data_IF_881347381956
#
_entry.id   IF_881347381956
#
_cell.length_a   1.000
_cell.length_b   1.000
_cell.length_c   1.000
_cell.angle_alpha   90.00
_cell.angle_beta   90.00
_cell.angle_gamma   90.00
#
_symmetry.space_group_name_H-M   'P 1'
#
loop_
_entity.id
_entity.type
_entity.pdbx_description
1 polymer ?
#
# COMPACT_ATOMS: atom_id res chain seq x y z
N UNK A 1 38.32 -62.36 -33.60
CA UNK A 1 37.55 -62.41 -32.63
C UNK A 1 37.57 -60.93 -31.87
N UNK A 2 37.23 -59.62 -31.83
CA UNK A 2 37.33 -58.71 -31.13
C UNK A 2 35.60 -58.11 -30.86
N UNK A 3 34.99 -57.96 -30.23
CA UNK A 3 33.43 -57.31 -30.11
C UNK A 3 34.32 -56.02 -28.86
N UNK A 4 34.02 -54.64 -29.63
CA UNK A 4 33.82 -53.68 -28.86
C UNK A 4 32.12 -53.29 -28.27
N UNK A 5 32.46 -52.94 -27.10
CA UNK A 5 31.47 -52.84 -26.15
C UNK A 5 31.31 -51.02 -26.46
N UNK A 6 30.08 -50.49 -26.92
CA UNK A 6 29.91 -48.88 -27.01
C UNK A 6 28.52 -48.78 -25.81
N UNK A 7 28.66 -48.01 -24.97
CA UNK A 7 27.98 -47.79 -23.81
C UNK A 7 26.94 -46.53 -24.66
N UNK A 8 26.41 -46.28 -24.73
CA UNK A 8 25.61 -44.83 -24.64
C UNK A 8 25.30 -44.27 -23.62
N UNK A 9 25.99 -43.53 -23.12
CA UNK A 9 25.15 -42.29 -21.72
C UNK A 9 23.99 -41.73 -22.03
N UNK A 10 22.40 -41.55 -21.54
CA UNK A 10 21.86 -40.77 -22.04
C UNK A 10 21.98 -39.53 -20.97
N UNK A 11 22.49 -38.48 -20.78
CA UNK A 11 22.59 -37.59 -20.18
C UNK A 11 20.98 -37.11 -20.00
N UNK A 12 20.46 -37.38 -18.78
CA UNK A 12 19.04 -36.55 -18.23
C UNK A 12 19.58 -35.13 -18.19
N UNK A 13 19.15 -33.82 -18.81
CA UNK A 13 18.97 -32.84 -18.33
C UNK A 13 17.79 -32.59 -17.72
N UNK A 14 18.34 -32.72 -16.13
CA UNK A 14 17.21 -32.09 -14.92
C UNK A 14 16.78 -30.54 -14.95
N UNK A 15 15.30 -30.51 -15.38
CA UNK A 15 14.84 -29.23 -15.34
C UNK A 15 15.10 -29.15 -13.57
N UNK A 16 15.65 -27.57 -13.64
CA UNK A 16 15.24 -27.30 -12.40
C UNK A 16 14.06 -26.39 -12.41
N UNK A 17 13.33 -27.04 -11.78
CA UNK A 17 11.52 -26.09 -11.83
C UNK A 17 11.92 -25.12 -11.39
N UNK A 18 10.62 -24.19 -12.29
CA UNK A 18 10.80 -22.33 -11.48
C UNK A 18 10.53 -22.20 -10.57
N UNK A 19 11.79 -21.80 -10.09
CA UNK A 19 11.40 -21.09 -8.33
C UNK A 19 10.11 -20.24 -8.49
N UNK A 20 9.45 -20.52 -8.18
CA UNK A 20 8.18 -19.94 -8.03
C UNK A 20 8.36 -18.88 -6.90
N UNK A 21 8.26 -17.71 -6.98
CA UNK A 21 7.90 -16.35 -5.94
C UNK A 21 6.85 -17.23 -4.75
N UNK A 22 7.71 -17.13 -3.52
CA UNK A 22 7.03 -18.28 -2.53
C UNK A 22 5.81 -17.49 -1.90
N UNK A 23 4.66 -18.19 -1.54
CA UNK A 23 3.44 -17.61 -0.91
C UNK A 23 4.31 -16.50 -0.29
N UNK A 24 3.53 -15.72 0.23
CA UNK A 24 3.68 -14.67 1.48
C UNK A 24 2.64 -15.07 2.34
N UNK A 25 1.41 -15.37 1.74
CA UNK A 25 -0.03 -15.70 3.16
C UNK A 25 -0.37 -17.40 2.64
N UNK A 26 -0.89 -17.89 3.56
CA UNK A 26 -1.21 -19.31 3.94
C UNK A 26 -3.22 -19.04 3.15
N UNK A 27 -3.59 -18.21 3.48
CA UNK A 27 -4.59 -17.85 3.24
C UNK A 27 -5.25 -16.89 2.97
N UNK A 28 -5.98 -16.34 2.21
CA UNK A 28 -6.78 -14.58 2.14
C UNK A 28 -7.39 -14.47 3.06
N UNK A 29 -7.33 -13.43 3.44
CA UNK A 29 -8.92 -12.72 4.05
C UNK A 29 -9.89 -12.49 2.92
N UNK A 30 -11.43 -13.69 2.93
CA UNK A 30 -12.19 -13.52 1.99
C UNK A 30 -13.24 -12.10 2.11
N UNK A 31 -13.13 -11.69 3.23
CA UNK A 31 -13.96 -10.60 3.08
C UNK A 31 -13.07 -8.68 2.27
N UNK A 32 -12.16 -8.64 2.77
CA UNK A 32 -11.06 -7.70 2.79
C UNK A 32 -10.63 -8.32 0.90
N UNK A 33 -10.75 -9.26 0.20
CA UNK A 33 -9.90 -10.11 -1.21
C UNK A 33 -11.59 -9.54 -1.98
N UNK A 34 -12.69 -9.57 -1.45
CA UNK A 34 -13.89 -9.79 -2.21
C UNK A 34 -14.39 -7.76 -2.14
N UNK A 35 -13.92 -7.05 -0.82
CA UNK A 35 -14.02 -6.01 -1.19
C UNK A 35 -12.83 -4.93 -1.92
N UNK A 36 -11.62 -5.93 -2.16
CA UNK A 36 -10.29 -5.37 -3.00
C UNK A 36 -10.58 -5.33 -4.49
N UNK A 37 -11.09 -6.52 -4.42
CA UNK A 37 -10.52 -7.45 -6.20
C UNK A 37 -12.04 -7.43 -6.78
N UNK A 38 -12.95 -6.45 -6.94
CA UNK A 38 -14.21 -6.04 -7.20
C UNK A 38 -14.05 -6.27 -9.31
N UNK A 39 -14.95 -7.09 -9.23
CA UNK A 39 -14.97 -7.09 -11.02
C UNK A 39 -15.87 -6.03 -11.38
N UNK A 40 -15.02 -5.66 -12.61
CA UNK A 40 -16.12 -4.13 -13.14
C UNK A 40 -16.97 -4.86 -14.18
N UNK A 41 -18.35 -5.04 -14.09
CA UNK A 41 -19.39 -5.19 -14.48
C UNK A 41 -19.95 -4.21 -15.64
N UNK A 42 -19.10 -2.66 -15.67
CA UNK A 42 -19.03 -1.76 -16.98
C UNK A 42 -18.55 -1.96 -17.62
N UNK A 43 -17.31 -2.86 -17.67
CA UNK A 43 -15.78 -2.47 -18.66
C UNK A 43 -16.24 -3.50 -20.00
N UNK A 44 -16.10 -2.85 -20.97
CA UNK A 44 -15.89 -3.27 -22.57
C UNK A 44 -15.03 -4.22 -22.56
N UNK A 45 -14.85 -5.13 -23.05
CA UNK A 45 -13.76 -6.49 -22.95
C UNK A 45 -13.40 -6.80 -24.33
N UNK A 46 -12.19 -6.69 -24.78
CA UNK A 46 -11.58 -6.81 -26.25
C UNK A 46 -11.12 -8.51 -26.17
N UNK A 47 -10.67 -8.81 -25.24
CA UNK A 47 -10.25 -9.88 -24.73
C UNK A 47 -10.58 -10.74 -23.47
N UNK A 48 -12.09 -11.71 -23.39
CA UNK A 48 -11.86 -12.56 -22.13
C UNK A 48 -10.84 -13.71 -21.86
N UNK A 49 -10.30 -13.91 -20.88
CA UNK A 49 -9.94 -15.63 -20.35
C UNK A 49 -8.72 -15.83 -21.28
N UNK A 50 -8.34 -14.91 -21.70
CA UNK A 50 -7.16 -15.18 -22.54
C UNK A 50 -5.63 -15.77 -21.75
N UNK A 51 -4.66 -16.45 -22.62
CA UNK A 51 -3.19 -16.61 -21.42
C UNK A 51 -2.87 -15.03 -22.71
N UNK A 52 -1.80 -14.24 -21.71
CA UNK A 52 -0.58 -13.57 -22.25
C UNK A 52 0.69 -14.34 -22.33
N UNK A 53 0.96 -14.66 -23.72
CA UNK A 53 2.15 -15.72 -24.17
C UNK A 53 3.14 -14.40 -24.48
N UNK A 54 4.52 -15.01 -24.05
CA UNK A 54 6.10 -14.32 -24.15
C UNK A 54 6.65 -14.87 -25.36
N UNK A 55 7.21 -14.11 -26.14
CA UNK A 55 8.20 -14.39 -27.19
C UNK A 55 8.67 -15.76 -27.32
N UNK A 56 9.27 -16.08 -25.95
CA UNK A 56 9.80 -17.71 -25.49
C UNK A 56 8.60 -19.17 -25.58
N UNK A 57 7.40 -18.33 -25.81
CA UNK A 57 6.26 -18.88 -25.50
C UNK A 57 5.72 -19.85 -23.81
N UNK A 58 6.50 -19.08 -23.29
CA UNK A 58 5.79 -19.01 -22.29
C UNK A 58 4.65 -17.93 -21.42
N UNK A 59 3.74 -18.63 -20.71
CA UNK A 59 2.45 -17.74 -20.23
C UNK A 59 2.93 -17.02 -18.92
N UNK A 60 1.99 -15.83 -19.00
CA UNK A 60 2.13 -15.17 -17.40
C UNK A 60 1.18 -15.57 -16.94
N UNK A 61 1.95 -16.09 -15.42
CA UNK A 61 1.20 -16.37 -14.37
C UNK A 61 0.73 -15.58 -13.03
N UNK A 62 -0.06 -15.87 -12.08
CA UNK A 62 -0.44 -15.16 -10.91
C UNK A 62 -0.88 -16.26 -10.02
N UNK A 63 0.14 -16.62 -8.60
CA UNK A 63 -0.27 -17.38 -7.27
C UNK A 63 -0.86 -16.24 -6.52
N UNK A 64 -2.35 -16.22 -6.39
CA UNK A 64 -2.87 -15.51 -5.66
C UNK A 64 -2.66 -15.67 -4.55
N UNK A 65 -1.73 -16.10 -3.45
CA UNK A 65 -1.32 -16.43 -2.41
C UNK A 65 0.19 -16.01 -2.12
N UNK A 66 0.79 -15.23 -3.69
CA UNK A 66 2.02 -14.59 -3.46
C UNK A 66 1.67 -13.27 -3.17
N UNK A 67 1.39 -12.35 -2.96
CA UNK A 67 0.47 -11.15 -2.14
C UNK A 67 0.46 -10.77 -1.01
N UNK A 68 -0.25 -9.70 -0.42
CA UNK A 68 -0.63 -9.58 0.76
C UNK A 68 -2.09 -10.70 0.83
N UNK A 69 -2.70 -10.16 1.84
CA UNK A 69 -4.25 -11.18 2.09
C UNK A 69 -4.89 -10.98 1.17
N UNK A 70 -5.36 -9.37 0.83
CA UNK A 70 -5.97 -9.03 -0.56
C UNK A 70 -5.66 -9.52 -1.68
N UNK A 71 -4.53 -10.19 -2.02
CA UNK A 71 -3.97 -10.73 -3.11
C UNK A 71 -3.11 -9.31 -3.80
N UNK A 72 -2.81 -8.26 -3.64
CA UNK A 72 -2.36 -6.79 -3.82
C UNK A 72 -0.86 -7.45 -3.70
N UNK A 73 0.08 -6.64 -4.14
CA UNK A 73 1.32 -6.81 -4.66
C UNK A 73 1.44 -8.60 -4.79
N UNK A 74 0.95 -8.77 -6.01
CA UNK A 74 1.10 -10.38 -6.21
C UNK A 74 1.83 -10.02 -7.41
N UNK A 75 3.46 -10.64 -7.32
CA UNK A 75 4.12 -10.42 -8.27
C UNK A 75 3.46 -11.25 -9.74
N UNK A 76 4.03 -10.85 -10.57
CA UNK A 76 3.45 -11.27 -11.96
C UNK A 76 4.70 -12.60 -12.62
N UNK A 77 4.48 -13.70 -12.49
CA UNK A 77 5.90 -14.91 -12.71
C UNK A 77 5.11 -15.11 -14.54
N UNK A 78 6.74 -15.28 -14.67
CA UNK A 78 6.58 -16.36 -16.29
C UNK A 78 6.53 -18.48 -16.13
N UNK A 79 5.81 -18.73 -17.00
CA UNK A 79 6.02 -20.12 -16.38
C UNK A 79 5.39 -20.75 -18.04
N UNK A 80 5.91 -22.49 -17.79
CA UNK A 80 4.95 -22.71 -18.77
C UNK A 80 3.21 -22.76 -19.09
N UNK A 81 2.97 -22.69 -20.13
CA UNK A 81 1.40 -22.70 -20.48
C UNK A 81 0.64 -23.73 -19.91
N UNK A 82 -0.48 -23.73 -18.64
CA UNK A 82 -0.97 -24.98 -18.33
C UNK A 82 -2.42 -24.67 -18.55
N UNK A 83 -2.85 -23.46 -18.76
CA UNK A 83 -4.50 -23.16 -18.68
C UNK A 83 -5.03 -22.85 -17.94
N UNK A 84 -4.34 -22.93 -16.35
CA UNK A 84 -4.93 -22.76 -15.35
C UNK A 84 -5.87 -21.24 -15.18
N UNK A 85 -6.53 -20.84 -13.89
CA UNK A 85 -7.05 -19.57 -14.06
C UNK A 85 -6.12 -18.67 -14.21
N UNK A 86 -4.97 -18.98 -13.26
CA UNK A 86 -4.08 -17.30 -13.36
C UNK A 86 -2.74 -17.10 -14.28
N UNK A 87 -3.18 -17.85 -15.30
CA UNK A 87 -2.93 -17.59 -16.41
C UNK A 87 -3.69 -17.25 -17.28
N UNK A 88 -4.58 -16.53 -16.88
CA UNK A 88 -6.29 -16.42 -17.72
C UNK A 88 -6.03 -14.71 -17.48
N UNK A 89 -6.86 -13.64 -18.35
CA UNK A 89 -6.36 -12.69 -18.66
C UNK A 89 -7.60 -12.29 -19.22
N UNK A 90 -8.48 -10.87 -18.57
CA UNK A 90 -9.32 -10.37 -19.42
C UNK A 90 -8.40 -8.66 -19.82
N UNK A 91 -8.81 -8.28 -21.18
CA UNK A 91 -8.51 -7.15 -21.77
C UNK A 91 -9.59 -6.36 -21.83
N UNK A 92 -9.40 -5.26 -20.87
CA UNK A 92 -10.53 -4.07 -20.46
C UNK A 92 -10.31 -2.86 -21.30
N UNK A 93 -11.22 -2.48 -22.30
CA UNK A 93 -10.77 -1.18 -22.92
C UNK A 93 -11.98 -0.06 -22.80
N UNK A 94 -12.54 0.10 -21.73
CA UNK A 94 -13.15 1.09 -21.07
C UNK A 94 -14.05 0.07 -19.62
N UNK A 95 -14.09 1.14 -18.89
CA UNK A 95 -15.24 0.82 -17.47
C UNK A 95 -14.60 1.79 -16.67
N UNK A 96 -15.57 0.93 -15.10
CA UNK A 96 -15.25 2.16 -14.12
C UNK A 96 -13.95 2.91 -13.75
N UNK A 97 -12.57 1.20 -14.11
CA UNK A 97 -11.10 1.77 -13.71
C UNK A 97 -10.57 2.38 -15.40
N UNK A 98 -11.62 2.12 -16.21
CA UNK A 98 -10.83 2.54 -17.44
C UNK A 98 -11.40 3.37 -18.47
N UNK A 99 -10.98 5.14 -18.44
CA UNK A 99 -12.24 5.81 -19.12
C UNK A 99 -11.07 6.67 -20.34
N UNK A 100 -9.88 6.23 -20.14
CA UNK A 100 -8.93 6.69 -21.05
C UNK A 100 -9.01 5.86 -22.53
N UNK A 101 -9.19 6.68 -23.56
CA UNK A 101 -9.38 6.30 -25.43
C UNK A 101 -8.08 5.49 -25.34
N UNK A 102 -7.88 4.20 -26.55
CA UNK A 102 -6.47 4.25 -26.66
C UNK A 102 -6.08 3.00 -25.56
N UNK A 103 -6.05 3.41 -24.60
CA UNK A 103 -5.49 2.70 -23.47
C UNK A 103 -6.49 1.24 -23.33
N UNK A 104 -6.05 0.22 -21.92
CA UNK A 104 -6.44 -1.10 -21.76
C UNK A 104 -5.81 -1.36 -20.42
N UNK A 105 -6.42 -1.87 -19.37
CA UNK A 105 -6.76 -2.59 -18.70
C UNK A 105 -6.53 -4.02 -18.52
N UNK A 106 -5.08 -4.75 -18.05
CA UNK A 106 -4.94 -6.14 -18.27
C UNK A 106 -5.34 -6.78 -16.46
N UNK A 107 -6.37 -7.58 -16.53
CA UNK A 107 -7.09 -8.18 -15.48
C UNK A 107 -6.53 -9.63 -15.40
N UNK A 108 -6.60 -10.34 -14.35
CA UNK A 108 -5.89 -11.27 -13.92
C UNK A 108 -7.68 -11.85 -13.72
N UNK A 109 -8.21 -12.89 -14.27
CA UNK A 109 -9.31 -13.82 -14.10
C UNK A 109 -9.30 -14.15 -12.45
N UNK A 110 -7.82 -15.30 -12.09
CA UNK A 110 -8.44 -15.81 -10.74
C UNK A 110 -8.44 -14.63 -9.29
N UNK A 111 -7.80 -13.62 -9.66
CA UNK A 111 -7.79 -12.57 -8.73
C UNK A 111 -8.81 -11.18 -8.99
N UNK A 112 -8.99 -10.87 -10.29
CA UNK A 112 -9.75 -9.70 -10.78
C UNK A 112 -9.12 -8.72 -10.44
N UNK A 113 -7.75 -8.85 -9.53
CA UNK A 113 -6.79 -7.66 -9.82
C UNK A 113 -6.55 -7.01 -11.21
N UNK A 114 -6.16 -5.73 -11.52
CA UNK A 114 -5.38 -5.17 -12.52
C UNK A 114 -3.50 -5.22 -12.63
N UNK A 115 -2.97 -5.61 -13.46
CA UNK A 115 -1.69 -5.54 -13.63
C UNK A 115 -1.31 -4.11 -13.79
N UNK A 116 -0.20 -3.79 -12.38
CA UNK A 116 0.39 -2.48 -11.72
C UNK A 116 1.53 -2.72 -12.21
N UNK A 117 2.20 -1.18 -12.52
CA UNK A 117 3.51 -0.69 -12.88
C UNK A 117 4.05 0.29 -11.56
N UNK A 118 4.93 -0.15 -10.48
CA UNK A 118 5.33 0.85 -9.55
C UNK A 118 6.62 0.92 -9.75
N UNK A 119 7.60 2.49 -10.52
CA UNK A 119 8.47 2.47 -10.76
C UNK A 119 9.46 3.15 -9.40
N UNK A 120 8.83 2.80 -8.44
CA UNK A 120 9.50 3.04 -7.16
C UNK A 120 9.53 1.70 -6.30
N UNK A 121 9.65 0.64 -6.66
CA UNK A 121 9.32 -0.53 -5.98
C UNK A 121 10.81 -1.15 -6.61
N UNK A 122 11.72 -2.04 -6.04
CA UNK A 122 13.35 -2.80 -6.70
C UNK A 122 12.84 -3.62 -7.79
N UNK A 123 13.77 -3.40 -8.45
CA UNK A 123 14.06 -4.53 -9.63
C UNK A 123 13.65 -5.90 -9.44
N UNK A 124 12.25 -6.82 -10.23
CA UNK A 124 12.28 -7.97 -9.64
C UNK A 124 10.50 -8.01 -9.40
N UNK A 125 10.20 -6.15 -9.23
CA UNK A 125 8.96 -6.42 -8.34
C UNK A 125 7.89 -4.98 -8.53
N UNK A 126 8.70 -4.46 -9.96
CA UNK A 126 8.07 -3.23 -10.13
C UNK A 126 6.73 -3.38 -10.70
N UNK A 127 6.52 -4.93 -11.68
CA UNK A 127 4.96 -5.08 -12.11
C UNK A 127 4.56 -6.34 -10.73
N UNK A 128 3.36 -5.76 -10.60
CA UNK A 128 2.70 -6.78 -9.58
C UNK A 128 1.25 -6.85 -10.32
N UNK A 129 0.34 -7.10 -9.39
CA UNK A 129 -0.84 -7.22 -9.30
C UNK A 129 -1.76 -6.23 -8.23
N UNK A 130 -2.28 -5.58 -8.56
CA UNK A 130 -3.08 -4.44 -7.57
C UNK A 130 -4.86 -4.35 -7.94
N UNK A 131 -5.42 -3.96 -6.69
CA UNK A 131 -6.86 -3.74 -7.44
C UNK A 131 -7.08 -2.89 -7.84
N UNK A 132 -8.03 -3.06 -9.20
CA UNK A 132 -8.04 -2.31 -9.84
C UNK A 132 -8.38 -0.62 -9.25
N UNK A 133 -7.83 0.67 -9.86
CA UNK A 133 -8.06 2.08 -10.06
C UNK A 133 -6.93 2.14 -8.82
N UNK A 134 -6.01 1.32 -8.84
CA UNK A 134 -4.63 1.88 -8.09
C UNK A 134 -5.37 2.29 -6.34
N UNK A 135 -5.70 1.53 -5.95
CA UNK A 135 -6.17 1.46 -4.13
C UNK A 135 -6.16 0.22 -3.88
N UNK A 136 -5.86 0.13 -2.56
CA UNK A 136 -5.11 -1.29 -2.58
C UNK A 136 -6.88 -1.53 -1.44
N UNK A 137 -7.82 -1.30 -1.72
CA UNK A 137 -9.21 -1.68 -1.33
C UNK A 137 -10.12 -1.87 -2.38
N UNK A 138 -9.83 -1.24 -3.69
CA UNK A 138 -10.41 -1.35 -4.93
C UNK A 138 -11.43 -0.21 -4.81
N UNK A 139 -11.37 0.72 -4.11
CA UNK A 139 -12.59 2.07 -4.26
C UNK A 139 -11.94 3.01 -5.46
N UNK A 140 -10.16 3.04 -5.65
CA UNK A 140 -10.00 3.63 -6.82
C UNK A 140 -10.76 3.72 -7.93
N UNK A 141 -10.29 4.86 -9.20
CA UNK A 141 -11.39 4.88 -10.20
C UNK A 141 -10.00 4.63 -11.42
N UNK A 142 -9.47 5.39 -12.02
CA UNK A 142 -8.83 5.39 -12.83
C UNK A 142 -7.00 5.81 -12.43
N UNK A 143 -5.95 5.08 -12.96
CA UNK A 143 -4.94 5.41 -12.23
C UNK A 143 -3.48 4.89 -13.64
N UNK A 144 -3.39 6.10 -13.93
CA UNK A 144 -1.74 6.29 -15.45
C UNK A 144 -0.74 4.36 -14.71
N UNK A 145 -1.08 4.22 -13.31
CA UNK A 145 -0.14 2.88 -12.92
C UNK A 145 -0.79 1.49 -13.83
N UNK A 146 -1.55 1.85 -14.21
CA UNK A 146 -2.13 0.31 -14.59
C UNK A 146 -2.89 0.68 -16.41
N UNK A 147 -2.99 1.64 -16.94
CA UNK A 147 -3.06 1.91 -17.83
C UNK A 147 -1.73 1.28 -19.25
N UNK A 148 -2.06 1.09 -20.13
CA UNK A 148 -1.23 0.47 -21.25
C UNK A 148 -1.71 0.91 -22.67
N UNK A 149 -1.16 1.21 -23.37
CA UNK A 149 -1.13 1.50 -24.81
C UNK A 149 -1.76 0.31 -25.42
N UNK A 150 -3.19 0.13 -26.32
CA UNK A 150 -3.80 -0.64 -27.08
C UNK A 150 -4.35 -0.23 -28.19
N UNK A 151 -3.80 -1.19 -29.36
CA UNK A 151 -4.04 -1.08 -30.36
C UNK A 151 -5.54 -2.11 -31.33
N UNK A 152 -6.02 -2.29 -30.32
CA UNK A 152 -7.27 -3.49 -30.84
C UNK A 152 -6.84 -4.88 -31.41
N UNK A 153 -5.35 -5.03 -31.43
CA UNK A 153 -4.83 -6.27 -32.22
C UNK A 153 -4.30 -7.62 -30.72
N UNK A 154 -4.41 -8.68 -31.10
CA UNK A 154 -3.95 -9.42 -30.18
C UNK A 154 -2.48 -9.96 -30.05
N UNK A 155 -1.76 -8.92 -30.46
CA UNK A 155 -0.02 -8.36 -30.94
C UNK A 155 0.42 -9.49 -31.51
N UNK A 156 1.70 -9.62 -32.18
CA UNK A 156 2.65 -8.99 -30.78
C UNK A 156 2.87 -7.44 -30.66
N UNK A 157 2.85 -6.86 -29.27
CA UNK A 157 2.06 -6.07 -28.73
C UNK A 157 3.54 -6.11 -27.35
N UNK A 158 3.72 -4.82 -27.26
CA UNK A 158 4.59 -4.16 -25.87
C UNK A 158 3.92 -3.81 -25.07
N UNK A 159 3.93 -4.12 -24.01
CA UNK A 159 3.23 -2.98 -22.81
C UNK A 159 3.81 -2.15 -22.01
N UNK A 160 3.86 -0.70 -22.28
CA UNK A 160 4.51 0.12 -21.77
C UNK A 160 3.42 1.04 -20.97
N UNK A 161 3.83 0.93 -19.88
CA UNK A 161 2.75 1.39 -19.00
C UNK A 161 2.71 3.20 -18.57
N UNK A 162 1.24 4.12 -18.66
CA UNK A 162 1.12 5.38 -18.79
C UNK A 162 2.40 5.74 -17.81
N UNK A 163 2.39 5.27 -16.81
CA UNK A 163 2.66 5.98 -15.58
C UNK A 163 4.41 6.85 -15.83
N UNK A 164 5.23 5.75 -16.98
CA UNK A 164 6.73 5.82 -17.17
C UNK A 164 6.70 5.67 -18.57
N UNK A 165 6.76 6.81 -19.49
CA UNK A 165 7.53 7.00 -20.56
C UNK A 165 8.72 6.07 -20.93
N UNK A 166 8.89 5.29 -21.84
CA UNK A 166 9.86 4.72 -22.40
C UNK A 166 10.31 3.74 -21.54
N UNK A 167 9.92 3.11 -20.64
CA UNK A 167 9.95 1.75 -19.85
C UNK A 167 8.38 0.97 -20.80
N UNK A 168 9.33 -0.68 -20.68
CA UNK A 168 8.41 -1.84 -20.79
C UNK A 168 8.48 -2.85 -20.55
N UNK A 169 6.95 -3.36 -19.97
CA UNK A 169 7.36 -4.81 -19.20
C UNK A 169 8.53 -5.78 -19.79
N UNK A 170 9.13 -6.45 -19.43
CA UNK A 170 10.18 -7.63 -19.71
C UNK A 170 9.82 -8.58 -19.09
N UNK A 171 10.20 -9.92 -19.73
CA UNK A 171 10.25 -11.17 -19.21
C UNK A 171 11.42 -11.47 -18.69
N UNK A 172 11.68 -11.03 -17.62
CA UNK A 172 13.47 -11.42 -16.93
C UNK A 172 13.54 -12.58 -17.05
N UNK A 173 14.85 -12.96 -16.78
CA UNK A 173 15.47 -14.03 -16.84
C UNK A 173 15.62 -14.67 -14.91
N UNK A 174 15.25 -14.10 -14.63
CA UNK A 174 14.46 -14.47 -12.85
C UNK A 174 12.64 -15.30 -13.24
N UNK A 175 12.25 -15.51 -14.70
CA UNK A 175 11.17 -16.10 -14.43
C UNK A 175 9.82 -14.94 -14.35
N UNK A 176 10.21 -13.67 -13.82
CA UNK A 176 9.25 -12.96 -13.58
C UNK A 176 9.12 -11.67 -14.75
N UNK A 177 7.68 -11.05 -14.63
CA UNK A 177 7.15 -9.71 -15.34
C UNK A 177 8.33 -8.55 -14.40
N UNK A 178 8.71 -7.99 -15.58
CA UNK A 178 9.65 -6.49 -14.81
C UNK A 178 9.97 -5.34 -15.27
N UNK A 179 10.44 -4.00 -15.54
CA UNK A 179 10.79 -3.18 -16.33
C UNK A 179 12.25 -3.64 -17.02
N UNK A 180 12.08 -2.83 -18.07
CA UNK A 180 13.38 -2.50 -18.81
C UNK A 180 13.37 -1.22 -19.43
N UNK A 181 13.79 -0.95 -20.45
CA UNK A 181 14.31 0.58 -20.92
C UNK A 181 13.14 -0.11 -22.47
N UNK A 182 12.69 0.69 -23.15
CA UNK A 182 11.17 0.14 -24.57
C UNK A 182 12.53 -0.32 -25.27
N UNK A 183 12.64 -1.79 -25.88
CA UNK A 183 13.59 -1.81 -26.88
C UNK A 183 13.12 -3.15 -28.45
N UNK A 184 12.21 -2.38 -29.40
CA UNK A 184 11.35 -3.22 -30.51
C UNK A 184 12.02 -4.29 -30.83
N UNK A 185 13.31 -4.54 -30.65
CA UNK A 185 14.34 -5.44 -31.14
C UNK A 185 14.37 -6.22 -30.33
N UNK A 186 13.40 -6.54 -28.36
CA UNK A 186 13.94 -7.33 -27.42
C UNK A 186 12.42 -7.66 -27.59
N UNK A 187 12.97 -8.99 -27.72
CA UNK A 187 11.89 -10.23 -28.05
C UNK A 187 11.16 -10.43 -26.10
N UNK A 188 12.03 -10.05 -24.94
CA UNK A 188 11.60 -10.20 -23.99
C UNK A 188 10.13 -9.14 -23.39
N UNK A 189 10.45 -8.17 -24.28
CA UNK A 189 9.60 -7.19 -24.20
C UNK A 189 8.04 -7.48 -25.00
N UNK A 190 8.42 -8.58 -25.58
CA UNK A 190 7.16 -8.60 -26.97
C UNK A 190 5.76 -9.92 -25.77
N UNK A 191 4.38 -9.51 -25.99
CA UNK A 191 3.41 -10.17 -25.91
C UNK A 191 2.53 -10.44 -26.62
N UNK A 192 1.73 -11.59 -26.60
CA UNK A 192 0.73 -11.59 -27.65
C UNK A 192 -0.11 -12.65 -26.69
N UNK A 193 -1.79 -11.60 -27.06
CA UNK A 193 -3.21 -12.27 -26.25
C UNK A 193 -3.27 -13.32 -27.46
N UNK A 194 -3.04 -14.77 -25.99
CA UNK A 194 -3.71 -16.14 -26.98
C UNK A 194 -5.14 -15.63 -27.51
N UNK A 195 -5.76 -17.19 -28.14
CA UNK A 195 -7.13 -17.68 -28.26
C UNK A 195 -7.55 -17.82 -27.00
N UNK A 196 -8.91 -17.40 -26.78
CA UNK A 196 -9.97 -17.87 -25.96
C UNK A 196 -10.16 -19.34 -25.10
N UNK A 197 -9.83 -19.59 -24.11
CA UNK A 197 -10.55 -21.15 -23.79
C UNK A 197 -11.57 -21.43 -23.41
N UNK A 198 -12.06 -20.93 -24.78
CA UNK A 198 -14.10 -21.42 -24.39
C UNK A 198 -14.44 -22.98 -24.15
N UNK A 199 -14.13 -24.01 -23.13
CA UNK A 199 -14.32 -25.13 -23.15
C UNK A 199 -15.94 -25.08 -21.56
N UNK A 200 -16.83 -24.99 -22.81
CA UNK A 200 -18.25 -25.79 -22.40
C UNK A 200 -18.73 -25.79 -21.39
N UNK A 201 -20.08 -24.69 -21.11
CA UNK A 201 -20.93 -25.58 -20.27
C UNK A 201 -21.93 -23.83 -20.11
N UNK A 202 -23.63 -24.01 -20.48
CA UNK A 202 -24.33 -23.01 -21.08
C UNK A 202 -25.18 -22.43 -19.67
N UNK A 203 -24.56 -21.34 -19.38
CA UNK A 203 -25.90 -20.48 -18.32
C UNK A 203 -26.91 -19.63 -19.11
N UNK A 204 -27.66 -20.17 -18.78
CA UNK A 204 -29.47 -19.39 -19.59
C UNK A 204 -28.93 -18.12 -19.44
N UNK A 205 -29.51 -17.19 -20.70
CA UNK A 205 -30.02 -16.14 -20.17
C UNK A 205 -31.29 -15.82 -19.57
N UNK A 206 -31.15 -15.10 -18.82
CA UNK A 206 -32.12 -14.10 -18.15
C UNK A 206 -32.49 -13.02 -18.41
N UNK A 207 -33.30 -12.44 -19.48
CA UNK A 207 -33.68 -10.64 -19.66
C UNK A 207 -34.15 -10.48 -18.42
N UNK A 208 -33.88 -9.00 -17.94
CA UNK A 208 -35.15 -7.71 -17.50
C UNK A 208 -33.88 -6.31 -18.14
N UNK A 209 -34.77 -6.08 -19.03
CA UNK A 209 -34.33 -4.50 -19.18
C UNK A 209 -34.61 -3.82 -18.51
N UNK A 210 -34.15 -2.26 -18.50
CA UNK A 210 -33.14 -1.40 -17.62
C UNK A 210 -34.82 -0.54 -17.41
N UNK A 211 -35.39 0.40 -16.06
CA UNK A 211 -36.09 1.75 -16.12
C UNK A 211 -35.02 2.38 -16.48
N UNK A 212 -36.35 3.71 -17.55
CA UNK A 212 -35.31 4.77 -18.00
C UNK A 212 -35.69 6.08 -16.47
N UNK A 213 -35.34 6.99 -16.50
CA UNK A 213 -35.61 8.46 -16.05
C UNK A 213 -34.59 9.51 -16.18
N UNK A 214 -34.21 10.18 -16.97
CA UNK A 214 -33.19 11.01 -17.06
C UNK A 214 -34.01 12.61 -17.41
N UNK A 215 -33.60 13.76 -16.68
CA UNK A 215 -33.86 14.91 -17.19
C UNK A 215 -33.91 15.83 -15.77
N UNK A 216 -33.29 16.52 -15.43
CA UNK A 216 -32.89 17.65 -16.34
C UNK A 216 -31.92 18.74 -16.49
N UNK A 217 -30.95 19.41 -17.39
CA UNK A 217 -30.52 20.79 -17.37
C UNK A 217 -29.03 21.21 -16.65
N UNK A 218 -28.69 21.72 -17.35
CA UNK A 218 -27.73 22.52 -17.27
C UNK A 218 -27.60 23.90 -16.81
N UNK A 219 -26.86 24.89 -16.03
CA UNK A 219 -26.35 26.16 -16.42
C UNK A 219 -25.01 27.07 -15.94
N UNK A 220 -23.64 26.58 -15.96
CA UNK A 220 -23.01 28.22 -16.46
C UNK A 220 -22.82 28.72 -15.02
N UNK A 221 -21.59 29.50 -15.40
CA UNK A 221 -20.41 30.84 -15.40
C UNK A 221 -20.36 31.30 -13.93
N UNK A 222 -19.33 31.20 -13.48
CA UNK A 222 -18.63 32.61 -12.57
C UNK A 222 -17.06 32.13 -12.71
N UNK A 223 -16.02 33.49 -13.10
CA UNK A 223 -14.76 33.59 -12.94
C UNK A 223 -14.22 34.52 -11.78
N UNK A 224 -12.58 34.42 -11.74
CA UNK A 224 -11.74 35.22 -11.49
C UNK A 224 -11.86 36.40 -9.73
N UNK A 225 -10.42 36.78 -9.06
CA UNK A 225 -9.09 36.46 -9.84
C UNK A 225 -8.29 36.31 -8.50
N UNK A 226 -6.84 35.99 -8.80
CA UNK A 226 -5.25 36.28 -8.43
C UNK A 226 -5.37 37.17 -7.63
N UNK A 227 -4.64 37.07 -6.25
CA UNK A 227 -3.21 38.06 -5.91
C UNK A 227 -2.03 36.82 -5.59
N UNK A 228 -0.96 37.91 -5.99
CA UNK A 228 0.37 37.21 -5.38
C UNK A 228 1.31 37.92 -4.93
N UNK A 229 1.68 37.76 -3.62
CA UNK A 229 2.85 38.43 -2.79
C UNK A 229 4.02 37.62 -2.49
N UNK A 230 5.22 37.70 -2.73
CA UNK A 230 6.75 37.58 -2.49
C UNK A 230 6.94 38.17 -0.58
N UNK A 231 7.47 36.91 -0.03
CA UNK A 231 8.78 37.52 0.19
C UNK A 231 9.00 36.74 0.72
N UNK A 232 10.98 36.35 0.67
CA UNK A 232 12.23 35.62 0.97
C UNK A 232 13.09 36.53 2.31
N UNK A 233 13.95 35.97 2.87
CA UNK A 233 14.41 34.48 3.30
C UNK A 233 14.99 34.69 4.90
N UNK A 234 16.02 33.96 5.53
CA UNK A 234 16.82 33.64 6.43
C UNK A 234 16.69 32.97 7.88
N UNK A 235 17.36 32.11 8.20
CA UNK A 235 18.58 31.32 8.36
C UNK A 235 19.26 30.50 8.79
N UNK A 236 19.83 29.66 8.18
CA UNK A 236 21.04 28.60 8.26
C UNK A 236 22.01 28.95 9.45
N UNK A 237 22.07 27.88 10.61
CA UNK A 237 23.58 27.35 11.15
C UNK A 237 23.37 26.07 11.67
N UNK A 238 24.16 25.33 10.99
CA UNK A 238 24.77 24.14 11.64
C UNK A 238 25.71 24.15 12.96
N UNK A 239 25.35 22.90 13.99
CA UNK A 239 26.72 22.60 14.65
C UNK A 239 26.36 21.10 14.86
N UNK A 240 27.70 20.69 15.32
CA UNK A 240 27.78 19.28 15.32
C UNK A 240 28.24 18.20 16.31
N UNK A 241 28.13 17.25 16.00
CA UNK A 241 28.95 15.93 17.24
C UNK A 241 28.21 16.18 18.66
N UNK A 242 28.71 14.87 19.12
CA UNK A 242 30.19 13.41 19.08
C UNK A 242 29.15 12.45 19.54
N UNK A 243 29.69 11.44 18.82
CA UNK A 243 29.77 9.70 19.06
C UNK A 243 30.24 9.59 20.51
N UNK A 244 29.66 8.54 21.47
CA UNK A 244 30.84 7.50 22.21
C UNK A 244 29.50 6.33 22.47
N UNK A 245 30.46 4.89 22.32
CA UNK A 245 30.04 3.82 23.99
C UNK A 245 29.09 3.33 23.91
N UNK A 246 28.96 2.00 23.20
CA UNK A 246 28.19 1.11 23.92
C UNK A 246 28.44 -0.02 24.90
N UNK A 247 27.40 -0.12 26.29
CA UNK A 247 27.70 -1.15 26.93
C UNK A 247 26.69 -2.55 26.95
N UNK A 248 27.43 -3.78 26.43
CA UNK A 248 26.45 -4.80 25.81
C UNK A 248 25.40 -5.47 26.75
N UNK A 249 24.08 -5.46 26.90
CA UNK A 249 23.42 -6.10 27.66
C UNK A 249 22.14 -6.70 26.05
N UNK A 250 22.40 -8.14 26.27
CA UNK A 250 21.11 -9.14 25.18
C UNK A 250 19.80 -8.44 25.73
N UNK A 251 18.97 -7.72 25.03
CA UNK A 251 17.90 -7.37 24.85
C UNK A 251 17.01 -7.50 23.20
N UNK A 252 16.42 -7.40 23.02
CA UNK A 252 15.18 -8.06 22.17
C UNK A 252 15.73 -6.49 21.48
N UNK A 253 16.34 -6.14 20.46
CA UNK A 253 16.41 -4.97 19.71
C UNK A 253 15.64 -4.54 19.05
N UNK A 254 14.54 -3.70 19.89
CA UNK A 254 13.36 -3.01 19.06
C UNK A 254 14.48 -1.48 18.52
N UNK A 255 14.16 -1.10 17.21
CA UNK A 255 14.93 -0.08 16.06
C UNK A 255 14.78 0.74 16.87
N UNK A 256 15.82 1.89 17.36
CA UNK A 256 15.32 3.12 17.70
C UNK A 256 14.95 3.77 16.66
N UNK A 257 15.65 3.80 15.46
CA UNK A 257 15.40 4.73 14.19
C UNK A 257 14.81 3.56 13.29
N UNK A 258 14.24 4.45 12.01
CA UNK A 258 13.37 3.65 11.37
C UNK A 258 14.42 3.01 10.27
N UNK A 259 14.07 1.33 10.36
CA UNK A 259 14.82 0.72 10.00
C UNK A 259 15.32 0.35 8.32
N UNK A 260 16.73 1.45 7.57
CA UNK A 260 16.57 0.87 6.33
C UNK A 260 16.94 -0.51 5.45
N UNK A 261 17.10 -1.75 6.28
CA UNK A 261 16.78 -2.91 6.49
C UNK A 261 15.67 -3.82 5.99
N UNK A 262 15.73 -4.50 5.41
CA UNK A 262 14.57 -5.63 5.87
C UNK A 262 14.50 -6.22 6.74
N UNK A 263 13.53 -5.92 8.09
CA UNK A 263 12.96 -6.62 9.40
C UNK A 263 12.09 -7.32 9.32
N UNK A 264 12.27 -8.44 9.93
CA UNK A 264 10.67 -8.96 10.45
C UNK A 264 9.92 -8.11 11.07
N UNK A 265 8.76 -8.18 10.43
CA UNK A 265 7.72 -7.37 11.15
C UNK A 265 6.25 -8.70 11.44
N UNK A 266 5.63 -8.15 12.46
CA UNK A 266 4.64 -9.17 13.22
C UNK A 266 3.45 -9.38 12.45
N UNK A 267 3.33 -8.35 11.58
CA UNK A 267 1.63 -8.40 10.98
C UNK A 267 1.92 -8.51 9.40
N UNK A 268 1.03 -8.39 8.55
CA UNK A 268 1.30 -8.41 7.03
C UNK A 268 2.60 -8.76 5.95
N UNK A 269 3.19 -9.51 5.64
CA UNK A 269 4.33 -9.21 4.85
C UNK A 269 5.58 -9.83 5.17
N UNK A 270 4.95 -9.68 6.77
CA UNK A 270 6.26 -10.55 6.81
C UNK A 270 7.40 -10.20 7.41
N UNK A 271 8.37 -9.41 6.61
CA UNK A 271 9.42 -8.04 6.64
C UNK A 271 8.65 -7.24 6.00
N UNK A 272 9.36 -5.78 6.69
CA UNK A 272 9.06 -4.48 6.43
C UNK A 272 10.03 -4.16 4.95
N UNK A 273 9.68 -3.34 4.31
CA UNK A 273 9.24 -2.91 3.05
C UNK A 273 10.07 -1.41 3.57
N UNK A 274 10.98 -0.88 3.55
CA UNK A 274 11.68 0.31 4.16
C UNK A 274 11.13 1.18 2.92
N UNK A 275 11.24 0.57 1.47
CA UNK A 275 10.71 2.30 0.79
C UNK A 275 9.02 2.37 1.03
N UNK A 276 8.63 1.06 0.70
CA UNK A 276 6.84 1.17 1.19
C UNK A 276 6.70 1.78 2.00
N UNK A 277 7.63 1.75 3.14
CA UNK A 277 6.97 2.26 4.91
C UNK A 277 7.22 3.76 4.40
N UNK A 278 8.75 3.74 3.91
CA UNK A 278 8.97 5.87 3.70
C UNK A 278 8.10 6.47 2.74
N UNK A 279 7.56 5.62 1.88
CA UNK A 279 5.99 5.71 0.99
C UNK A 279 5.45 6.34 1.75
N UNK A 280 4.15 5.31 2.19
CA UNK A 280 3.01 5.17 3.23
C UNK A 280 3.47 6.19 4.47
N UNK A 281 4.20 7.12 4.79
CA UNK A 281 4.71 7.58 6.07
C UNK A 281 5.47 8.43 5.33
N UNK A 282 5.68 9.53 4.35
CA UNK A 282 6.29 10.43 4.20
C UNK A 282 6.12 11.72 4.84
N UNK A 283 7.38 12.46 5.43
CA UNK A 283 7.26 13.64 5.71
C UNK A 283 6.50 14.82 5.24
N UNK A 284 5.51 15.31 6.04
CA UNK A 284 4.71 16.01 5.99
C UNK A 284 5.36 17.60 5.96
N UNK A 285 6.47 17.91 4.77
CA UNK A 285 6.98 19.31 4.75
C UNK A 285 6.33 20.80 4.88
N UNK A 286 4.95 20.41 4.86
CA UNK A 286 4.04 21.31 5.08
C UNK A 286 3.74 21.41 6.49
N UNK A 287 3.74 20.63 7.20
CA UNK A 287 3.19 20.44 8.89
C UNK A 287 3.89 21.48 9.72
N UNK A 288 2.78 22.16 10.36
CA UNK A 288 3.02 23.39 11.20
C UNK A 288 2.61 22.31 12.87
N UNK A 289 4.02 22.85 13.44
CA UNK A 289 3.94 21.86 14.37
C UNK A 289 4.11 22.24 15.85
N UNK A 290 2.87 22.06 16.95
CA UNK A 290 2.64 22.65 18.00
C UNK A 290 4.37 22.62 19.10
N UNK A 291 4.19 21.43 19.04
CA UNK A 291 5.48 20.23 19.53
C UNK A 291 6.36 19.80 18.72
N UNK A 292 7.43 19.00 18.96
CA UNK A 292 8.42 18.50 18.45
C UNK A 292 8.92 17.69 18.97
N UNK A 293 8.89 15.61 18.62
CA UNK A 293 10.54 15.23 19.63
C UNK A 293 9.87 15.38 20.96
N UNK A 294 8.16 15.17 21.48
CA UNK A 294 7.84 15.00 22.86
C UNK A 294 7.08 13.91 23.23
N UNK A 295 7.37 13.87 24.46
CA UNK A 295 6.63 12.26 25.14
C UNK A 295 5.47 12.81 25.63
N UNK A 296 4.64 11.71 25.03
CA UNK A 296 2.88 11.67 25.77
C UNK A 296 2.80 10.82 27.12
N UNK A 297 2.76 11.71 27.95
CA UNK A 297 2.58 10.55 29.28
C UNK A 297 1.61 10.20 30.00
N UNK A 298 0.63 8.99 30.20
CA UNK A 298 -0.25 9.38 30.82
C UNK A 298 -0.32 9.51 32.25
N UNK A 299 -1.55 9.38 32.91
CA UNK A 299 -1.88 9.94 34.30
C UNK A 299 -1.05 8.68 35.47
N UNK A 300 -0.65 7.76 34.56
CA UNK A 300 0.23 6.74 35.50
C UNK A 300 2.21 7.04 35.28
N UNK A 301 2.08 7.71 34.64
CA UNK A 301 3.80 8.33 34.12
C UNK A 301 4.14 7.34 33.38
N UNK A 302 3.24 6.31 32.37
CA UNK A 302 3.97 6.08 31.04
C UNK A 302 3.83 6.88 30.26
N UNK A 303 4.81 6.14 29.40
CA UNK A 303 5.06 6.92 27.99
C UNK A 303 3.85 6.17 27.17
N UNK A 304 3.40 6.48 25.94
CA UNK A 304 3.09 6.36 24.83
C UNK A 304 4.43 5.75 23.58
N UNK A 305 4.38 4.52 23.55
CA UNK A 305 5.50 3.87 22.67
C UNK A 305 5.10 3.26 21.34
N UNK A 306 6.03 3.86 20.65
CA UNK A 306 5.72 2.70 19.18
C UNK A 306 6.86 1.67 18.69
N UNK A 307 6.36 0.43 18.47
CA UNK A 307 7.53 -0.82 17.97
C UNK A 307 7.08 -0.80 16.52
N UNK A 308 8.51 0.31 15.67
CA UNK A 308 7.79 -0.03 14.55
C UNK A 308 7.99 -1.11 13.53
N UNK A 309 8.22 -2.38 14.21
CA UNK A 309 8.31 -3.82 13.94
C UNK A 309 6.79 -4.97 14.02
N UNK A 310 5.97 -3.41 14.64
CA UNK A 310 4.95 -4.30 15.42
C UNK A 310 3.97 -4.34 13.82
N UNK A 311 3.90 -3.75 12.90
CA UNK A 311 3.15 -3.59 11.79
C UNK A 311 3.06 -4.42 10.42
N UNK A 312 2.55 -3.88 9.50
CA UNK A 312 2.64 -4.16 8.15
C UNK A 312 4.06 -4.23 7.83
N UNK A 313 4.38 -4.65 6.43
CA UNK A 313 5.52 -4.25 5.88
C UNK A 313 5.33 -2.55 5.53
N UNK A 314 4.57 -1.72 5.41
CA UNK A 314 4.76 -0.49 5.10
C UNK A 314 4.60 0.38 6.66
N UNK A 315 5.28 -0.22 7.55
CA UNK A 315 4.95 0.15 8.79
C UNK A 315 3.30 0.37 9.41
N UNK A 316 2.35 0.14 8.70
CA UNK A 316 1.06 0.20 9.13
C UNK A 316 0.41 -0.58 10.40
N UNK A 317 -0.82 0.05 10.94
CA UNK A 317 -1.48 -0.95 11.52
C UNK A 317 -0.24 -1.35 12.85
N UNK A 318 0.71 -0.31 13.29
CA UNK A 318 1.61 -0.48 14.45
C UNK A 318 0.16 -0.50 15.47
N UNK A 319 0.34 -1.18 16.85
CA UNK A 319 -0.41 -1.38 17.86
C UNK A 319 0.49 -0.29 18.87
N UNK A 320 -0.03 0.73 19.49
CA UNK A 320 0.36 1.65 20.28
C UNK A 320 0.33 1.08 22.00
N UNK A 321 1.56 0.97 22.37
CA UNK A 321 1.59 0.21 23.67
C UNK A 321 2.54 1.80 24.40
N UNK A 322 2.10 1.50 25.59
CA UNK A 322 2.27 2.73 26.98
C UNK A 322 3.54 1.53 27.72
N UNK A 323 4.59 2.50 27.95
CA UNK A 323 5.81 1.88 28.72
C UNK A 323 6.46 3.08 29.91
N UNK A 324 7.30 2.21 30.30
CA UNK A 324 8.19 3.50 31.16
C UNK A 324 8.88 4.11 29.99
N UNK A 325 8.48 5.48 30.76
CA UNK A 325 9.33 6.46 29.71
C UNK A 325 11.20 6.65 29.43
N UNK A 326 11.95 6.24 28.96
CA UNK A 326 12.89 6.17 28.58
C UNK A 326 13.66 7.21 27.47
N UNK A 327 13.24 8.04 26.96
CA UNK A 327 13.76 8.81 26.06
C UNK A 327 13.95 8.26 25.11
N UNK A 328 13.65 7.24 24.62
CA UNK A 328 13.89 7.21 22.81
C UNK A 328 13.13 7.55 21.81
N UNK A 329 13.40 7.73 20.46
CA UNK A 329 12.77 7.81 19.24
C UNK A 329 11.44 6.98 19.18
N UNK A 330 11.19 5.98 20.13
CA UNK A 330 9.90 5.22 20.01
C UNK A 330 8.82 5.83 20.99
N UNK A 331 9.29 6.79 21.93
CA UNK A 331 8.51 7.05 22.40
C UNK A 331 8.22 8.66 22.33
N UNK A 332 9.09 9.64 21.01
CA UNK A 332 8.80 10.78 20.39
C UNK A 332 7.82 10.83 19.22
N UNK A 333 6.96 11.88 19.62
CA UNK A 333 6.23 12.36 19.26
C UNK A 333 5.54 13.71 18.70
N UNK A 334 5.47 14.36 17.51
CA UNK A 334 5.37 15.46 16.92
C UNK A 334 3.72 16.08 16.63
N UNK A 335 3.16 16.79 17.63
CA UNK A 335 2.07 17.25 17.48
C UNK A 335 1.70 18.44 16.55
N UNK A 336 1.21 17.57 15.43
CA UNK A 336 0.72 18.64 14.25
C UNK A 336 -0.37 19.75 14.27
N UNK A 337 -0.76 20.79 14.15
CA UNK A 337 -1.86 21.63 14.44
C UNK A 337 -2.25 21.92 13.03
N UNK A 338 -1.31 21.86 11.43
CA UNK A 338 -2.08 22.35 10.43
C UNK A 338 -0.69 21.64 9.49
N UNK A 339 -1.21 20.96 8.17
CA UNK A 339 -0.30 20.72 7.39
C UNK A 339 -0.93 20.23 5.98
N UNK A 340 -0.52 19.07 5.07
CA UNK A 340 -1.07 18.33 4.04
C UNK A 340 -2.45 17.40 4.72
N UNK A 341 -1.97 16.49 6.00
CA UNK A 341 -3.46 16.13 6.25
C UNK A 341 -3.62 16.42 7.52
N UNK A 342 -3.77 17.74 7.97
CA UNK A 342 -4.54 18.61 8.93
C UNK A 342 -4.94 20.11 8.63
N UNK A 343 -6.08 20.13 7.87
CA UNK A 343 -6.69 21.35 7.85
C UNK A 343 -7.82 22.16 8.37
N UNK A 344 -8.16 21.38 9.53
CA UNK A 344 -8.85 21.58 10.46
C UNK A 344 -8.92 22.17 11.86
N UNK A 345 -9.35 23.82 11.67
CA UNK A 345 -8.99 24.23 13.29
C UNK A 345 -9.27 23.67 14.80
N UNK A 346 -8.62 23.71 15.39
CA UNK A 346 -8.71 22.99 16.80
C UNK A 346 -8.55 21.62 17.24
N UNK A 347 -7.72 21.17 15.90
CA UNK A 347 -7.45 19.80 15.77
C UNK A 347 -5.98 19.63 15.06
N UNK A 348 -5.87 18.83 16.39
CA UNK A 348 -4.28 18.03 15.89
C UNK A 348 -4.28 16.32 15.08
N UNK A 349 -3.02 16.31 14.96
CA UNK A 349 -2.20 14.86 14.31
C UNK A 349 -1.52 14.68 15.81
N UNK A 350 -1.16 13.37 15.89
CA UNK A 350 -0.16 13.10 16.96
C UNK A 350 0.76 12.11 15.82
N UNK A 351 1.77 12.48 15.63
CA UNK A 351 2.58 11.97 14.72
C UNK A 351 3.64 11.30 15.77
N UNK A 352 3.92 9.90 14.91
CA UNK A 352 5.64 9.53 15.62
C UNK A 352 6.48 10.48 14.80
N UNK A 353 7.45 10.84 15.21
CA UNK A 353 9.05 10.77 14.87
C UNK A 353 9.71 10.52 14.45
N UNK A 354 9.85 8.86 14.97
CA UNK A 354 10.33 7.68 14.16
C UNK A 354 10.11 7.18 12.94
N UNK A 355 8.70 7.41 13.08
CA UNK A 355 8.00 6.31 11.70
C UNK A 355 7.47 7.59 10.23
N UNK A 356 6.69 8.68 11.15
CA UNK A 356 6.34 9.43 10.30
C UNK A 356 4.39 9.35 9.98
N UNK A 357 4.07 8.33 10.63
CA UNK A 357 3.11 7.68 10.53
C UNK A 357 1.86 8.45 11.70
N UNK A 358 0.74 8.34 11.62
CA UNK A 358 -0.06 9.17 12.51
C UNK A 358 -0.97 7.94 13.57
N UNK A 359 -1.26 8.58 14.70
CA UNK A 359 -2.00 7.82 15.71
C UNK A 359 -3.72 7.97 15.02
N UNK A 360 -4.03 6.70 14.97
CA UNK A 360 -5.49 6.47 14.09
C UNK A 360 -6.35 5.33 14.97
N UNK A 361 -7.62 6.17 14.91
CA UNK A 361 -8.63 5.47 15.55
C UNK A 361 -9.48 4.67 14.58
N UNK A 362 -9.40 2.92 14.84
CA UNK A 362 -10.50 2.12 13.60
C UNK A 362 -11.25 1.07 14.48
N UNK A 363 -12.45 1.86 14.98
CA UNK A 363 -13.87 1.30 15.99
C UNK A 363 -14.23 -0.58 15.64
N UNK A 364 -13.74 -0.53 14.26
CA UNK A 364 -13.88 -1.83 13.61
C UNK A 364 -12.85 -3.27 13.67
N UNK A 365 -11.86 -2.19 14.37
CA UNK A 365 -11.28 -3.30 15.22
C UNK A 365 -10.69 -3.73 15.91
N UNK A 366 -10.34 -5.43 16.79
CA UNK A 366 -10.49 -6.19 17.50
C UNK A 366 -10.18 -5.16 19.18
N UNK A 367 -10.15 -5.55 20.16
CA UNK A 367 -9.90 -4.59 21.34
C UNK A 367 -8.51 -4.82 21.26
N UNK A 368 -7.94 -4.11 22.04
CA UNK A 368 -6.35 -3.62 21.69
C UNK A 368 -5.62 -3.83 20.44
N UNK A 369 -6.30 -3.18 19.10
CA UNK A 369 -5.91 -2.68 17.98
C UNK A 369 -6.83 -1.68 17.26
N UNK A 370 -7.64 -0.99 18.60
CA UNK A 370 -8.47 0.00 18.17
C UNK A 370 -7.22 1.11 17.56
N UNK A 371 -6.55 1.23 18.05
CA UNK A 371 -5.73 2.15 18.19
C UNK A 371 -4.36 1.71 17.63
N UNK A 372 -4.04 2.59 16.27
CA UNK A 372 -2.95 1.97 15.97
C UNK A 372 -2.00 3.24 15.10
N UNK A 373 -0.70 3.18 15.16
CA UNK A 373 -0.14 3.67 13.61
C UNK A 373 -0.25 3.37 12.48
N UNK A 374 -0.67 4.77 11.28
CA UNK A 374 -1.06 4.20 10.30
C UNK A 374 -0.51 5.72 9.54
N UNK A 375 -0.30 5.61 7.89
CA UNK A 375 -0.28 6.69 7.08
C UNK A 375 -1.08 7.66 7.58
N UNK A 376 -0.60 8.78 7.54
CA UNK A 376 -1.22 10.10 7.79
C UNK A 376 -2.13 10.72 6.56
N UNK A 377 -3.27 10.98 6.90
CA UNK A 377 -4.40 11.04 5.64
C UNK A 377 -5.48 9.88 5.57
N UNK A 378 -5.21 8.71 6.58
CA UNK A 378 -6.18 7.71 6.82
C UNK A 378 -6.02 6.24 5.70
N UNK A 379 -5.31 6.78 4.57
CA UNK A 379 -4.80 5.57 3.61
C UNK A 379 -3.59 4.84 3.71
N UNK A 380 -3.77 3.73 3.50
CA UNK A 380 -2.61 3.05 3.64
C UNK A 380 -1.11 3.06 2.92
N UNK A 381 -1.17 3.70 1.67
CA UNK A 381 -0.57 4.50 1.03
C UNK A 381 0.51 5.82 1.03
N UNK A 382 -0.36 6.27 1.78
CA UNK A 382 -0.08 8.22 2.53
C UNK A 382 -0.51 8.67 1.75
N UNK A 383 -1.02 8.40 0.33
CA UNK A 383 -2.15 9.08 -0.40
C UNK A 383 -2.98 10.75 0.22
N UNK A 384 -3.77 9.69 1.06
CA UNK A 384 -4.78 10.32 2.20
C UNK A 384 -4.55 12.13 2.60
N UNK A 385 -6.04 13.13 2.71
CA UNK A 385 -5.59 13.81 2.61
C UNK A 385 -5.86 14.20 4.42
N UNK A 386 -6.92 14.01 4.79
CA UNK A 386 -7.56 14.40 6.39
C UNK A 386 -8.47 13.43 6.74
N UNK A 387 -8.47 12.53 7.78
CA UNK A 387 -9.36 12.17 7.81
C UNK A 387 -9.83 12.17 9.51
N UNK A 388 -10.90 12.56 9.63
CA UNK A 388 -11.87 12.47 11.72
C UNK A 388 -11.29 11.34 12.32
N UNK A 389 -10.81 9.98 11.69
CA UNK A 389 -9.99 9.51 12.11
C UNK A 389 -8.96 9.54 13.26
N UNK A 390 -7.68 10.20 12.62
CA UNK A 390 -6.21 10.51 12.99
C UNK A 390 -6.14 11.84 13.63
N UNK A 391 -7.42 12.80 13.55
CA UNK A 391 -7.80 14.12 14.24
C UNK A 391 -8.28 14.24 15.66
N UNK A 392 -7.64 14.83 16.51
CA UNK A 392 -7.59 15.24 17.86
C UNK A 392 -8.29 16.30 18.46
N UNK A 393 -9.12 16.79 19.49
CA UNK A 393 -8.93 17.90 19.71
C UNK A 393 -7.96 18.84 20.40
N UNK A 394 -8.00 20.45 20.44
CA UNK A 394 -6.59 20.52 20.69
C UNK A 394 -6.67 22.37 20.62
N UNK A 395 -7.82 22.64 21.13
CA UNK A 395 -8.34 24.16 21.57
C UNK A 395 -7.44 25.02 21.94
N UNK A 396 -6.25 25.09 22.87
CA UNK A 396 -5.81 25.82 23.38
C UNK A 396 -4.11 26.24 23.12
N UNK A 397 -3.89 27.01 22.15
CA UNK A 397 -2.33 26.92 21.92
C UNK A 397 -1.31 26.65 22.70
N UNK A 398 -0.44 26.19 22.85
CA UNK A 398 0.40 25.61 23.98
C UNK A 398 -0.02 24.96 25.19
N UNK A 399 -1.05 24.40 25.05
CA UNK A 399 -1.66 23.62 26.37
C UNK A 399 -0.73 21.97 26.46
N UNK A 400 -0.30 22.05 27.52
CA UNK A 400 0.54 20.73 27.82
C UNK A 400 0.10 19.53 27.91
N UNK A 401 -1.39 19.41 27.89
CA UNK A 401 -1.92 18.40 28.12
C UNK A 401 -3.08 17.98 26.70
N UNK A 402 -3.01 16.90 26.30
CA UNK A 402 -4.13 16.61 25.87
C UNK A 402 -4.74 15.35 25.78
N UNK A 403 -6.49 15.31 25.38
CA UNK A 403 -7.28 14.17 25.80
C UNK A 403 -7.58 13.57 24.04
N UNK A 404 -6.97 12.54 24.41
CA UNK A 404 -6.64 11.48 23.14
C UNK A 404 -8.32 11.07 22.84
N UNK A 405 -9.16 11.79 22.32
CA UNK A 405 -10.73 11.53 21.78
C UNK A 405 -11.07 12.19 20.43
N UNK A 406 -10.63 10.85 19.97
CA UNK A 406 -10.84 10.94 18.30
C UNK A 406 -11.76 11.81 17.43
N UNK A 407 -11.77 12.55 16.24
CA UNK A 407 -13.03 13.27 16.02
C UNK A 407 -14.24 12.35 15.83
N UNK A 408 -13.91 10.75 15.11
CA UNK A 408 -14.68 9.89 14.31
C UNK A 408 -15.24 9.18 15.84
N UNK A 409 -14.71 9.42 17.13
CA UNK A 409 -15.80 8.63 17.90
C UNK A 409 -16.78 9.84 19.21
N UNK A 410 -16.88 11.03 18.19
CA UNK A 410 -17.99 12.28 18.39
C UNK A 410 -18.16 12.58 19.74
N UNK A 411 -16.95 12.46 20.60
CA UNK A 411 -16.79 13.16 22.28
C UNK A 411 -17.01 12.12 22.62
N UNK A 412 -17.84 10.56 22.37
CA UNK A 412 -18.06 9.24 23.26
C UNK A 412 -17.17 8.77 23.68
N UNK A 413 -15.74 8.06 22.97
CA UNK A 413 -14.38 7.62 22.93
C UNK A 413 -13.14 8.40 23.30
N UNK A 414 -12.97 8.09 24.22
CA UNK A 414 -11.57 8.33 24.64
C UNK A 414 -10.62 7.24 24.31
N UNK A 415 -9.09 7.72 23.66
CA UNK A 415 -8.00 6.36 23.87
C UNK A 415 -7.52 6.73 25.09
N UNK A 416 -7.35 5.22 26.17
CA UNK A 416 -6.61 5.03 27.12
C UNK A 416 -5.37 3.82 27.46
N UNK A 417 -4.78 3.51 28.32
CA UNK A 417 -4.54 2.23 28.16
C UNK A 417 -5.42 1.05 29.21
N UNK A 418 -5.27 -0.02 27.91
CA UNK A 418 -6.30 -1.13 29.01
C UNK A 418 -5.14 -2.12 29.47
N UNK A 419 -5.89 -3.08 30.01
CA UNK A 419 -5.29 -3.82 31.04
C UNK A 419 -4.07 -4.62 30.52
N UNK A 420 -3.59 -4.80 29.21
CA UNK A 420 -3.05 -5.27 28.79
C UNK A 420 -1.49 -4.37 28.26
N UNK A 421 -1.95 -2.94 28.54
CA UNK A 421 -0.39 -2.09 28.61
C UNK A 421 -0.75 -1.28 26.95
N UNK A 422 -2.10 -2.18 26.21
CA UNK A 422 -1.96 -1.32 24.59
C UNK A 422 -2.59 0.04 25.12
N UNK A 423 -2.68 1.05 24.29
CA UNK A 423 -3.45 2.11 23.97
C UNK A 423 -5.09 1.71 23.27
N UNK A 424 -5.94 1.69 23.80
CA UNK A 424 -6.92 1.06 23.13
C UNK A 424 -8.16 2.08 23.73
N UNK A 425 -9.37 2.07 22.68
CA UNK A 425 -10.76 2.89 23.06
C UNK A 425 -11.27 2.63 24.14
N UNK A 426 -11.88 3.58 25.22
CA UNK A 426 -12.88 3.48 25.85
C UNK A 426 -13.97 4.74 26.07
N UNK A 427 -14.84 4.65 27.24
CA UNK A 427 -15.64 5.99 27.10
C UNK A 427 -15.20 7.08 27.58
N UNK A 428 -15.31 8.08 26.91
CA UNK A 428 -15.02 9.60 27.38
C UNK A 428 -15.33 9.46 29.20
N UNK A 429 -14.41 9.46 30.08
CA UNK A 429 -15.06 10.12 31.47
C UNK A 429 -15.12 11.50 31.65
N UNK A 430 -16.09 12.01 32.87
CA UNK A 430 -16.00 13.49 33.28
C UNK A 430 -15.01 13.46 34.32
N UNK A 431 -14.25 12.75 34.30
CA UNK A 431 -12.80 13.46 34.88
C UNK A 431 -11.92 13.15 33.91
N UNK A 432 -11.50 14.24 32.87
CA UNK A 432 -10.84 14.35 31.64
C UNK A 432 -9.20 14.39 31.94
N UNK A 433 -9.57 14.57 33.06
CA UNK A 433 -7.76 14.47 33.57
C UNK A 433 -6.96 12.83 34.21
N UNK A 434 -7.67 12.37 33.98
CA UNK A 434 -7.24 10.67 34.29
C UNK A 434 -7.19 9.85 33.03
N UNK A 435 -7.40 10.50 31.36
CA UNK A 435 -7.76 10.38 30.22
C UNK A 435 -7.05 11.27 29.55
N UNK A 436 -6.22 12.26 29.81
CA UNK A 436 -5.18 12.98 29.11
C UNK A 436 -4.11 12.81 29.33
N UNK A 437 -3.42 12.86 28.68
CA UNK A 437 -1.54 12.58 28.25
C UNK A 437 -1.23 13.51 27.78
N UNK A 438 -0.21 14.27 29.11
CA UNK A 438 0.39 15.02 29.56
C UNK A 438 1.47 15.27 28.32
N UNK A 439 1.80 16.04 27.90
CA UNK A 439 3.19 16.88 26.89
C UNK A 439 4.09 17.25 27.16
N UNK A 440 5.32 16.58 27.38
CA UNK A 440 6.81 16.67 28.29
C UNK A 440 7.44 16.64 26.89
N UNK A 441 8.41 17.78 27.10
CA UNK A 441 9.62 17.50 25.72
C UNK A 441 10.84 16.80 27.29
N UNK A 442 11.39 16.41 26.08
CA UNK A 442 12.63 15.58 26.50
C UNK A 442 13.77 16.70 25.96
N UNK A 443 14.28 16.76 27.74
CA UNK A 443 15.84 17.52 27.58
C UNK A 443 16.52 16.88 27.45
#
# INVERSE_FOLDING_TARGET
>A
MYLSFSLLLFATRGFSSPTFRKRVVTSLDQAAFEEAQQRDDTATRAFSSVPIITSSGQCLFVDGLSGDFRANLTPVQVTACDGSTGQLWDVLTSGKHNDVAGSMLVVNTLTQACLNFDPRRAAGNTVIMFSCGGRADGDGVVTNSQLFPFNGTSGPLTLSPENAPGTCLSATTSNVLDEAPCDETDSSQTFTFGASNTSIGPAAASSVAPAVSATSAASDVAAIPTSTVLVTPAVTSSLSSPSSVAVTAAASTVPTGDPTAPLPVSRAGGVLDPSAAAEANALDNTAVKAFSSVALKDASGQCLFVDPTAGDFRQNLIPITLQACDGSQNQAWDIVTSGKHNNVVNSVLVVSSLTQGCLNFDPRRPAGDTVIMFSCGGRADGDGLVTNSQLFPFIEKGQTSILLAPENGNNATCLAANAAGKLDSTTCSGDKASQSFTIVTTD
#
